data_IF_209451231739
#
_entry.id   IF_209451231739
#
_cell.length_a   1.000
_cell.length_b   1.000
_cell.length_c   1.000
_cell.angle_alpha   90.00
_cell.angle_beta   90.00
_cell.angle_gamma   90.00
#
_symmetry.space_group_name_H-M   'P 1'
#
loop_
_entity.id
_entity.type
_entity.pdbx_description
1 polymer ?
#
# COMPACT_ATOMS: atom_id res chain seq x y z
N UNK A 1 -1.42 -4.40 44.12
CA UNK A 1 -0.03 -3.61 43.48
C UNK A 1 0.95 -4.55 44.47
N UNK A 2 1.89 -5.14 43.93
CA UNK A 2 2.67 -6.23 44.54
C UNK A 2 2.42 -7.32 43.88
N UNK A 3 3.68 -8.46 44.36
CA UNK A 3 3.72 -9.80 43.77
C UNK A 3 3.94 -10.87 44.42
N UNK A 4 2.56 -11.98 44.33
CA UNK A 4 3.40 -12.80 46.20
C UNK A 4 2.02 -12.82 46.52
N UNK A 5 1.71 -13.90 47.35
CA UNK A 5 0.32 -14.24 48.37
C UNK A 5 -0.13 -12.60 49.10
N UNK A 6 0.53 -11.31 49.24
CA UNK A 6 0.38 -10.45 49.79
C UNK A 6 -0.15 -9.65 48.44
N UNK A 7 -0.54 -10.17 47.35
CA UNK A 7 -0.84 -9.04 46.12
C UNK A 7 -2.17 -8.40 46.86
N UNK A 8 -2.71 -7.06 46.86
CA UNK A 8 -4.37 -6.67 47.33
C UNK A 8 -4.31 -6.45 45.88
N UNK A 9 -5.57 -6.77 45.15
CA UNK A 9 -6.30 -5.97 44.20
C UNK A 9 -6.67 -5.00 44.33
N UNK A 10 -6.22 -3.73 43.82
CA UNK A 10 -7.40 -2.53 43.62
C UNK A 10 -8.18 -2.14 42.81
N UNK A 11 -9.57 -1.97 43.43
CA UNK A 11 -10.35 -1.82 42.51
C UNK A 11 -10.58 -0.12 42.12
N UNK A 12 -10.11 -0.04 40.79
CA UNK A 12 -10.10 1.44 40.66
C UNK A 12 -12.01 1.59 39.68
N UNK A 13 -12.30 2.58 39.95
CA UNK A 13 -13.39 3.33 39.25
C UNK A 13 -12.77 4.14 37.79
N UNK A 14 -13.41 3.41 36.77
CA UNK A 14 -13.16 4.71 35.96
C UNK A 14 -13.69 4.98 35.39
N UNK A 15 -13.71 6.69 34.56
CA UNK A 15 -14.61 7.26 34.35
C UNK A 15 -15.52 6.75 33.12
N UNK A 16 -16.17 7.21 32.43
CA UNK A 16 -17.22 7.44 31.62
C UNK A 16 -15.83 7.68 30.09
N UNK A 17 -15.72 7.19 29.28
CA UNK A 17 -15.31 7.31 28.29
C UNK A 17 -15.24 6.39 26.98
N UNK A 18 -15.03 6.85 25.95
CA UNK A 18 -15.18 6.35 24.26
C UNK A 18 -13.69 6.06 23.85
N UNK A 19 -13.66 5.02 23.73
CA UNK A 19 -12.58 4.13 22.77
C UNK A 19 -12.64 4.12 21.64
N UNK A 20 -11.78 4.50 20.87
CA UNK A 20 -11.56 4.52 19.70
C UNK A 20 -10.31 3.44 19.18
N UNK A 21 -10.24 2.25 18.26
CA UNK A 21 -9.75 1.72 18.43
C UNK A 21 -9.34 1.55 16.85
N UNK A 22 -8.38 1.45 16.42
CA UNK A 22 -7.79 1.31 14.70
C UNK A 22 -6.92 0.10 14.41
N UNK A 23 -7.22 -0.57 13.78
CA UNK A 23 -6.62 -1.85 13.18
C UNK A 23 -6.32 -2.20 11.54
N UNK A 24 -5.18 -2.42 11.14
CA UNK A 24 -4.78 -2.81 9.65
C UNK A 24 -5.52 -4.39 9.88
N UNK A 25 -5.97 -5.25 10.68
CA UNK A 25 -6.66 -6.97 10.38
C UNK A 25 -7.69 -6.45 11.90
N UNK A 26 -8.86 -6.31 11.11
CA UNK A 26 -10.16 -6.80 12.72
C UNK A 26 -10.01 -8.08 12.62
N UNK A 27 -9.40 -9.02 12.06
CA UNK A 27 -9.64 -10.24 12.26
C UNK A 27 -8.76 -10.58 13.51
N UNK A 28 -7.99 -10.26 13.51
CA UNK A 28 -7.00 -10.32 15.13
C UNK A 28 -7.51 -10.15 16.57
N UNK A 29 -8.61 -9.06 16.40
CA UNK A 29 -9.35 -9.03 17.60
C UNK A 29 -10.10 -9.90 17.93
N UNK A 30 -9.71 -10.46 19.32
CA UNK A 30 -10.74 -11.47 19.86
C UNK A 30 -12.18 -11.08 19.66
N UNK A 31 -12.97 -12.32 19.65
CA UNK A 31 -14.58 -11.87 19.68
C UNK A 31 -14.79 -11.41 21.09
N UNK A 32 -14.50 -11.62 21.85
CA UNK A 32 -14.82 -10.76 23.25
C UNK A 32 -14.52 -8.97 23.57
N UNK A 33 -13.29 -8.68 22.73
CA UNK A 33 -13.18 -7.59 22.90
C UNK A 33 -13.98 -6.98 21.54
N UNK A 34 -14.00 -7.44 20.49
CA UNK A 34 -14.56 -6.94 19.18
C UNK A 34 -16.17 -6.82 19.18
N UNK A 35 -16.82 -7.35 20.45
CA UNK A 35 -18.13 -7.36 20.42
C UNK A 35 -18.14 -6.59 21.48
N UNK A 36 -17.34 -5.26 22.22
CA UNK A 36 -17.83 -4.23 22.83
C UNK A 36 -17.69 -2.82 21.61
N UNK A 37 -17.34 -3.18 20.65
CA UNK A 37 -17.52 -2.09 20.09
C UNK A 37 -18.64 -2.06 19.56
N UNK A 38 -19.31 -0.88 19.76
CA UNK A 38 -20.80 -0.48 19.11
C UNK A 38 -20.69 -0.25 17.63
N UNK A 39 -19.71 0.94 17.03
CA UNK A 39 -19.23 1.07 15.53
C UNK A 39 -18.54 0.68 15.05
N UNK A 40 -18.36 0.00 14.22
CA UNK A 40 -17.73 -0.76 13.21
C UNK A 40 -17.35 0.29 11.54
N UNK A 41 -16.46 0.48 11.59
CA UNK A 41 -16.72 1.17 10.09
C UNK A 41 -15.17 0.65 9.70
N UNK A 42 -15.01 0.47 8.32
CA UNK A 42 -14.17 -0.51 7.47
C UNK A 42 -13.77 1.20 6.60
N UNK A 43 -12.42 1.72 6.59
CA UNK A 43 -11.98 2.42 5.46
C UNK A 43 -11.86 1.50 4.07
N UNK A 44 -12.21 2.01 3.24
CA UNK A 44 -11.68 1.54 1.84
C UNK A 44 -10.47 2.46 1.37
N UNK A 45 -10.08 2.25 0.14
CA UNK A 45 -8.84 3.10 -0.89
C UNK A 45 -10.05 3.92 -1.58
N UNK A 46 -9.29 5.03 -1.66
CA UNK A 46 -9.94 6.36 -2.11
C UNK A 46 -10.09 5.96 -3.42
N UNK A 47 -10.87 6.37 -4.36
CA UNK A 47 -10.98 6.93 -5.99
C UNK A 47 -9.81 7.92 -6.28
N UNK A 48 -9.31 7.96 -7.43
CA UNK A 48 -8.65 8.54 -8.22
C UNK A 48 -8.95 10.20 -7.91
N UNK A 49 -10.09 9.92 -8.34
CA UNK A 49 -10.93 12.21 -8.02
C UNK A 49 -11.05 12.13 -6.55
N UNK A 50 -11.68 11.45 -5.61
CA UNK A 50 -11.13 11.81 -4.41
C UNK A 50 -10.15 12.09 -3.96
N UNK A 51 -9.24 11.59 -4.23
CA UNK A 51 -7.64 11.52 -4.14
C UNK A 51 -7.10 13.11 -4.72
N UNK A 52 -7.80 13.66 -6.00
CA UNK A 52 -7.60 14.24 -6.48
C UNK A 52 -7.67 15.46 -5.91
N UNK A 53 -8.76 15.42 -4.89
CA UNK A 53 -9.42 16.29 -4.18
C UNK A 53 -8.79 16.71 -3.49
N UNK A 54 -8.12 15.82 -2.82
CA UNK A 54 -7.06 15.60 -1.40
C UNK A 54 -6.10 16.44 -1.80
N UNK A 55 -5.02 16.02 -3.07
CA UNK A 55 -4.46 16.46 -3.20
C UNK A 55 -3.96 17.91 -3.81
N UNK A 56 -5.48 18.25 -4.78
CA UNK A 56 -5.38 19.89 -4.63
C UNK A 56 -5.90 21.03 -3.69
N UNK A 57 -6.41 20.14 -2.68
CA UNK A 57 -6.87 20.71 -1.36
C UNK A 57 -5.43 21.07 -0.31
N UNK A 58 -4.65 19.99 -0.31
CA UNK A 58 -3.68 20.58 0.37
C UNK A 58 -2.57 20.93 -0.69
N UNK A 59 -2.78 21.06 -1.92
CA UNK A 59 -1.72 22.29 -2.40
C UNK A 59 -2.04 23.25 -2.69
N UNK A 60 -3.01 23.90 -1.72
CA UNK A 60 -3.85 25.13 -1.48
C UNK A 60 -3.52 25.59 -0.43
N UNK A 61 -3.64 24.55 1.05
CA UNK A 61 -3.19 24.63 2.12
C UNK A 61 -1.70 24.87 2.02
N UNK A 62 -0.54 24.57 1.14
CA UNK A 62 1.21 24.43 1.35
C UNK A 62 1.15 25.49 0.68
N UNK A 63 0.18 26.50 0.05
CA UNK A 63 0.50 27.58 -1.38
C UNK A 63 1.63 26.92 -2.50
N UNK A 64 1.84 25.55 -3.11
CA UNK A 64 1.88 24.79 -4.59
C UNK A 64 1.12 24.66 -5.40
N UNK A 65 1.54 25.67 -6.63
CA UNK A 65 0.77 25.96 -7.60
C UNK A 65 0.66 24.90 -8.14
N UNK A 66 -0.74 24.41 -8.68
CA UNK A 66 -0.97 23.18 -8.97
C UNK A 66 -2.45 22.77 -10.18
N UNK A 67 -2.06 22.87 -11.05
CA UNK A 67 -3.41 22.46 -12.11
C UNK A 67 -3.85 20.81 -11.54
N UNK A 68 -5.24 21.04 -12.02
CA UNK A 68 -6.34 19.73 -11.99
C UNK A 68 -5.37 18.59 -12.36
N UNK A 69 -4.83 18.84 -13.60
CA UNK A 69 -4.45 17.64 -14.35
C UNK A 69 -2.78 16.94 -13.55
N UNK A 70 -2.40 17.75 -13.25
CA UNK A 70 -1.33 17.50 -12.40
C UNK A 70 -1.06 17.03 -10.40
N UNK A 71 -2.36 17.65 -10.56
CA UNK A 71 -3.34 16.59 -9.14
C UNK A 71 -3.84 15.38 -9.31
N UNK A 72 -4.38 15.23 -10.42
CA UNK A 72 -4.81 13.60 -10.81
C UNK A 72 -3.51 13.00 -11.10
N UNK A 73 -2.63 13.35 -11.44
CA UNK A 73 -2.01 12.02 -12.13
C UNK A 73 -0.79 11.80 -10.51
N UNK A 74 -0.65 13.02 -9.82
CA UNK A 74 -0.40 12.33 -8.43
C UNK A 74 -1.00 11.38 -7.93
N UNK A 75 -2.44 11.68 -7.98
CA UNK A 75 -3.71 10.61 -7.22
C UNK A 75 -3.62 9.47 -7.90
N UNK A 76 -3.75 9.52 -9.29
CA UNK A 76 -3.09 8.10 -10.02
C UNK A 76 -2.39 7.00 -9.45
N UNK A 77 -0.94 7.80 -8.79
CA UNK A 77 0.15 7.20 -8.57
C UNK A 77 0.58 7.06 -6.68
N UNK A 78 -1.04 7.27 -6.44
CA UNK A 78 -1.42 7.37 -4.68
C UNK A 78 -1.71 5.94 -3.98
N UNK A 79 -1.77 5.08 -4.85
CA UNK A 79 -2.16 4.12 -4.15
C UNK A 79 -3.18 3.74 -3.30
N UNK A 80 -4.37 4.54 -4.11
CA UNK A 80 -6.01 4.92 -3.52
C UNK A 80 -5.61 5.34 -1.68
N UNK A 81 -4.40 6.45 -1.77
CA UNK A 81 -4.32 6.30 0.15
C UNK A 81 -3.20 7.91 0.30
N UNK A 82 -4.32 8.65 1.06
CA UNK A 82 -4.17 10.37 1.22
C UNK A 82 -2.55 10.49 1.83
N UNK A 83 -2.02 9.09 2.31
CA UNK A 83 -0.64 9.61 2.98
C UNK A 83 0.03 9.64 1.95
N UNK A 84 -0.11 8.66 1.41
CA UNK A 84 0.88 8.44 -0.18
C UNK A 84 1.05 9.77 -1.03
N UNK A 85 -0.16 10.20 -1.51
CA UNK A 85 -0.57 11.35 -2.02
C UNK A 85 -0.21 12.59 -1.51
N UNK A 86 -0.13 13.05 -0.48
CA UNK A 86 0.32 14.07 0.44
C UNK A 86 1.74 14.12 0.20
N UNK A 87 2.39 12.71 0.24
CA UNK A 87 4.09 12.62 0.38
C UNK A 87 4.40 12.93 -0.99
N UNK A 88 4.12 12.40 -1.92
CA UNK A 88 4.29 12.61 -3.02
C UNK A 88 4.36 14.07 -3.87
N UNK A 89 3.01 14.90 -3.21
CA UNK A 89 3.17 16.01 -3.40
C UNK A 89 4.14 16.90 -2.90
N UNK A 90 4.16 16.47 -1.88
CA UNK A 90 5.46 17.24 -0.95
C UNK A 90 6.65 16.72 -2.33
N UNK A 91 7.12 15.89 -2.69
CA UNK A 91 8.46 15.61 -3.60
C UNK A 91 8.48 16.46 -4.85
N UNK A 92 6.69 15.69 -5.29
CA UNK A 92 7.23 16.90 -7.20
C UNK A 92 6.64 18.29 -6.84
N UNK A 93 6.78 18.84 -5.66
CA UNK A 93 6.36 20.48 -5.37
C UNK A 93 8.26 20.62 -5.58
N UNK A 94 9.25 20.39 -5.19
CA UNK A 94 10.44 20.02 -4.45
C UNK A 94 11.30 20.08 -5.93
N UNK A 95 10.90 18.91 -6.92
CA UNK A 95 11.09 19.36 -8.63
C UNK A 95 10.18 20.45 -9.24
N UNK A 96 9.22 20.68 -9.27
CA UNK A 96 8.58 21.83 -9.68
C UNK A 96 8.90 23.13 -9.64
N UNK A 97 9.52 23.15 -7.89
CA UNK A 97 10.29 24.61 -7.48
C UNK A 97 11.54 24.79 -8.41
N UNK A 98 12.36 23.69 -8.79
CA UNK A 98 14.14 24.02 -9.26
C UNK A 98 13.62 23.72 -10.96
N UNK A 99 12.87 23.07 -11.50
CA UNK A 99 12.84 22.83 -12.89
C UNK A 99 11.55 23.83 -13.71
N UNK A 100 10.34 24.34 -13.13
CA UNK A 100 9.22 24.13 -13.70
C UNK A 100 8.26 25.61 -13.36
N UNK A 101 9.06 26.55 -12.80
CA UNK A 101 8.79 27.52 -12.31
C UNK A 101 8.03 27.40 -10.92
N UNK A 102 7.49 26.43 -10.34
CA UNK A 102 6.74 26.14 -9.71
C UNK A 102 5.16 25.60 -9.74
N UNK A 103 4.86 25.64 -10.98
CA UNK A 103 3.54 24.70 -11.22
C UNK A 103 4.05 23.46 -11.35
N UNK A 104 3.20 22.74 -10.65
CA UNK A 104 2.78 20.96 -11.33
C UNK A 104 1.84 21.29 -11.47
N UNK A 105 2.18 21.12 -13.31
CA UNK A 105 1.20 20.26 -13.94
C UNK A 105 0.95 18.85 -14.71
N UNK A 106 0.61 17.97 -15.59
CA UNK A 106 0.82 16.93 -15.76
C UNK A 106 2.11 16.62 -16.00
N UNK A 107 2.71 16.98 -17.07
CA UNK A 107 4.54 16.72 -17.42
C UNK A 107 5.65 16.73 -15.77
N UNK A 108 5.25 17.77 -15.15
CA UNK A 108 5.79 17.78 -14.22
C UNK A 108 5.64 16.85 -13.32
N UNK A 109 4.01 16.60 -13.12
CA UNK A 109 4.11 15.68 -12.29
C UNK A 109 4.35 13.94 -12.75
N UNK A 110 4.42 13.57 -13.80
CA UNK A 110 5.15 12.48 -14.44
C UNK A 110 6.38 12.59 -14.36
N UNK A 111 7.33 13.53 -15.03
CA UNK A 111 8.47 13.51 -14.94
C UNK A 111 9.01 13.10 -13.65
N UNK A 112 8.52 13.96 -12.26
CA UNK A 112 8.73 13.85 -11.11
C UNK A 112 8.47 12.70 -10.69
N UNK A 113 7.57 11.74 -10.95
CA UNK A 113 7.08 10.40 -10.38
C UNK A 113 8.11 9.51 -10.97
N UNK A 114 8.41 10.07 -11.93
CA UNK A 114 9.28 8.48 -12.65
C UNK A 114 10.88 8.42 -12.32
N UNK A 115 11.48 10.29 -11.76
CA UNK A 115 12.40 10.26 -10.97
C UNK A 115 12.19 9.50 -9.52
N UNK A 116 11.47 10.22 -8.85
CA UNK A 116 11.11 9.46 -7.74
C UNK A 116 10.92 7.56 -7.57
N UNK A 117 11.14 7.28 -9.10
CA UNK A 117 10.81 5.63 -8.88
C UNK A 117 9.43 4.98 -8.65
N UNK A 118 8.67 5.76 -9.17
CA UNK A 118 7.31 5.92 -8.59
C UNK A 118 6.34 5.70 -10.00
N UNK A 119 6.27 4.12 -10.64
CA UNK A 119 5.29 3.93 -11.99
C UNK A 119 4.38 4.71 -12.24
N UNK A 120 3.47 4.04 -13.47
CA UNK A 120 2.65 4.37 -13.68
C UNK A 120 1.07 4.03 -12.94
N UNK A 121 1.51 2.89 -12.25
CA UNK A 121 0.22 2.51 -11.22
C UNK A 121 0.82 2.65 -9.74
N UNK A 122 1.65 3.44 -9.45
CA UNK A 122 1.73 4.26 -7.97
C UNK A 122 2.93 3.11 -7.67
N UNK A 123 3.20 2.22 -7.67
CA UNK A 123 4.51 1.46 -7.38
C UNK A 123 5.71 1.69 -7.23
N UNK A 124 6.01 1.72 -6.00
CA UNK A 124 7.56 2.22 -5.49
C UNK A 124 8.53 1.08 -5.71
N UNK A 125 9.86 1.54 -5.58
CA UNK A 125 11.16 0.09 -5.87
C UNK A 125 10.75 -0.77 -4.64
N UNK A 126 10.18 -0.85 -3.40
CA UNK A 126 9.51 -1.94 -3.16
C UNK A 126 8.48 -2.88 -3.42
N UNK A 127 7.40 -2.62 -3.78
CA UNK A 127 6.67 -3.63 -4.57
C UNK A 127 6.78 -3.59 -5.90
N UNK A 128 7.63 -3.43 -6.46
CA UNK A 128 8.60 -4.06 -7.69
C UNK A 128 9.16 -4.64 -7.79
N UNK A 129 9.93 -4.73 -6.04
CA UNK A 129 11.01 -6.00 -5.57
C UNK A 129 10.67 -6.55 -5.73
N UNK A 130 9.12 -6.96 -4.69
CA UNK A 130 8.59 -7.61 -4.56
C UNK A 130 8.35 -9.03 -5.57
N UNK A 131 7.58 -7.95 -5.98
CA UNK A 131 7.13 -9.06 -7.73
C UNK A 131 8.44 -9.14 -8.78
N UNK A 132 9.18 -8.85 -8.58
CA UNK A 132 10.12 -9.18 -9.34
C UNK A 132 11.26 -10.89 -8.59
N UNK A 133 11.49 -10.61 -7.19
CA UNK A 133 11.64 -11.69 -6.58
C UNK A 133 10.40 -12.39 -6.76
N UNK A 134 8.95 -12.69 -6.55
CA UNK A 134 8.19 -13.78 -7.10
C UNK A 134 8.30 -14.41 -8.58
N UNK A 135 8.55 -13.25 -9.53
CA UNK A 135 8.36 -13.81 -10.65
C UNK A 135 9.73 -14.21 -11.14
N UNK A 136 10.81 -13.40 -10.99
CA UNK A 136 13.06 -13.92 -11.48
C UNK A 136 12.80 -15.32 -10.75
N UNK A 137 13.01 -14.96 -9.01
CA UNK A 137 13.94 -15.91 -8.42
C UNK A 137 12.61 -17.22 -7.71
N UNK A 138 11.73 -17.01 -7.42
CA UNK A 138 10.37 -17.84 -7.34
C UNK A 138 9.94 -18.42 -8.83
N UNK A 139 9.76 -18.02 -9.89
CA UNK A 139 9.52 -18.20 -11.19
C UNK A 139 7.95 -18.41 -11.12
N UNK A 140 7.98 -17.00 -10.65
CA UNK A 140 5.81 -17.15 -10.20
C UNK A 140 5.40 -17.52 -8.73
N UNK A 141 6.30 -18.25 -8.38
CA UNK A 141 5.28 -18.71 -7.15
C UNK A 141 4.67 -19.99 -7.62
N UNK A 142 3.91 -20.65 -6.29
CA UNK A 142 3.84 -20.30 -5.38
C UNK A 142 5.07 -20.12 -4.29
N UNK A 143 5.23 -19.18 -2.92
CA UNK A 143 6.41 -18.76 -2.01
C UNK A 143 5.70 -18.39 -1.30
N UNK A 144 6.19 -18.47 0.14
CA UNK A 144 5.35 -18.61 1.55
C UNK A 144 6.39 -16.97 1.95
N UNK A 145 5.61 -16.13 2.97
CA UNK A 145 5.35 -14.95 3.36
C UNK A 145 6.84 -14.87 4.06
N UNK A 146 7.21 -15.78 4.84
CA UNK A 146 8.22 -15.42 5.17
C UNK A 146 9.60 -15.58 4.85
N UNK A 147 9.80 -16.56 3.35
CA UNK A 147 10.61 -16.88 2.39
C UNK A 147 10.92 -15.77 1.48
N UNK A 148 10.09 -14.95 1.35
CA UNK A 148 9.48 -13.60 0.26
C UNK A 148 10.26 -12.51 1.51
N UNK A 149 9.67 -12.27 2.86
CA UNK A 149 10.18 -11.14 3.96
C UNK A 149 12.05 -11.99 3.75
N UNK A 150 12.44 -12.94 3.84
CA UNK A 150 13.84 -12.82 3.93
C UNK A 150 14.53 -12.57 2.17
N UNK A 151 13.97 -13.03 1.73
CA UNK A 151 14.22 -12.37 0.47
C UNK A 151 14.65 -11.18 0.03
N UNK A 152 13.84 -10.36 0.13
CA UNK A 152 13.79 -8.40 0.03
C UNK A 152 13.73 -7.83 1.58
N UNK A 153 15.00 -8.52 1.98
CA UNK A 153 15.07 -8.30 3.59
C UNK A 153 13.99 -7.28 4.34
N UNK A 154 12.98 -7.57 4.18
CA UNK A 154 12.02 -6.66 5.26
C UNK A 154 11.11 -7.78 6.45
N UNK A 155 10.50 -7.26 6.89
CA UNK A 155 9.40 -7.59 8.09
C UNK A 155 8.21 -8.32 7.36
N UNK A 156 7.79 -9.46 8.02
CA UNK A 156 6.58 -10.49 7.32
C UNK A 156 5.39 -9.16 7.35
N UNK A 157 5.40 -8.92 8.60
CA UNK A 157 4.13 -7.79 8.50
C UNK A 157 3.96 -6.21 7.72
N UNK A 158 5.40 -6.18 7.22
CA UNK A 158 5.39 -4.93 6.31
C UNK A 158 5.17 -5.19 5.22
N UNK A 159 5.67 -6.73 4.76
CA UNK A 159 4.94 -7.48 3.54
C UNK A 159 3.61 -7.18 3.05
N UNK A 160 2.52 -7.94 4.55
CA UNK A 160 1.52 -8.12 4.70
C UNK A 160 0.65 -7.13 4.88
N UNK A 161 0.90 -6.27 6.07
CA UNK A 161 -0.36 -4.65 6.28
C UNK A 161 0.76 -3.28 5.24
N UNK A 162 1.46 -3.55 4.27
CA UNK A 162 1.73 -2.10 3.87
C UNK A 162 1.99 -2.76 2.25
N UNK A 163 2.19 -3.84 1.70
CA UNK A 163 3.09 -4.04 0.33
C UNK A 163 1.56 -4.75 -0.55
N UNK A 164 1.50 -6.02 0.57
CA UNK A 164 0.43 -6.83 -0.42
C UNK A 164 -1.10 -5.80 -0.77
N UNK A 165 -1.85 -5.17 0.16
CA UNK A 165 -3.26 -4.70 -0.18
C UNK A 165 -3.18 -4.44 -1.25
N UNK A 166 -2.83 -3.53 -1.60
CA UNK A 166 -2.55 -2.76 -3.16
C UNK A 166 -2.22 -3.39 -4.27
N UNK A 167 -1.21 -4.44 -4.12
CA UNK A 167 -0.60 -4.90 -5.12
C UNK A 167 -2.05 -6.52 -5.50
N UNK A 168 -2.89 -6.96 -4.13
CA UNK A 168 -3.59 -7.63 -4.52
C UNK A 168 -5.12 -7.11 -5.12
N UNK A 169 -5.29 -5.60 -4.62
CA UNK A 169 -6.44 -4.90 -5.17
C UNK A 169 -6.06 -5.11 -6.80
N UNK A 170 -4.91 -4.66 -7.16
CA UNK A 170 -4.48 -4.31 -8.47
C UNK A 170 -4.76 -5.81 -9.08
N UNK A 171 -4.76 -6.69 -8.53
CA UNK A 171 -4.76 -8.08 -8.97
C UNK A 171 -3.27 -8.62 -9.42
N UNK A 172 -2.24 -8.22 -9.25
CA UNK A 172 -0.43 -7.85 -9.56
C UNK A 172 -0.08 -9.44 -8.82
N UNK A 173 -0.68 -10.02 -7.24
CA UNK A 173 -0.26 -10.88 -6.89
C UNK A 173 -1.79 -11.46 -6.19
N UNK A 174 -1.83 -12.86 -6.29
CA UNK A 174 -3.18 -13.93 -5.70
C UNK A 174 -2.58 -14.56 -4.61
N UNK A 175 -3.18 -14.49 -3.52
CA UNK A 175 -3.13 -15.40 -2.08
C UNK A 175 -3.24 -16.76 -2.80
N UNK A 176 -2.23 -18.07 -2.22
CA UNK A 176 -2.92 -19.32 -2.78
C UNK A 176 -2.56 -19.87 -0.78
N UNK A 177 -3.34 -21.24 -0.98
CA UNK A 177 -3.00 -21.55 0.26
C UNK A 177 -1.70 -22.12 0.64
N UNK A 178 -0.67 -22.33 -0.33
CA UNK A 178 0.47 -23.08 -0.80
C UNK A 178 1.45 -21.53 -0.58
N UNK A 179 1.20 -20.28 -0.99
CA UNK A 179 1.97 -19.19 -1.45
C UNK A 179 1.08 -17.94 -2.06
N UNK A 180 2.29 -17.01 -2.05
CA UNK A 180 1.61 -15.84 -2.66
C UNK A 180 2.37 -16.21 -4.47
N UNK A 181 1.44 -15.69 -5.35
CA UNK A 181 1.49 -16.00 -6.64
C UNK A 181 1.90 -14.48 -7.42
N UNK A 182 2.56 -14.63 -8.69
CA UNK A 182 2.75 -12.97 -9.55
C UNK A 182 1.46 -13.87 -10.75
N UNK A 183 0.56 -12.63 -11.07
CA UNK A 183 -0.39 -12.79 -11.86
C UNK A 183 -0.14 -12.25 -13.08
N UNK A 184 -0.64 -13.20 -14.53
CA UNK A 184 0.01 -11.99 -15.58
C UNK A 184 -0.12 -10.58 -15.72
N UNK A 185 -1.19 -9.86 -15.14
CA UNK A 185 -0.79 -8.61 -15.14
C UNK A 185 0.39 -7.91 -14.39
N UNK A 186 1.47 -8.67 -13.28
CA UNK A 186 2.42 -8.80 -12.91
C UNK A 186 3.71 -8.37 -14.03
N UNK A 187 3.09 -9.67 -14.67
CA UNK A 187 4.68 -10.03 -15.53
C UNK A 187 4.35 -8.75 -16.73
N UNK A 188 2.99 -8.58 -17.52
CA UNK A 188 2.96 -7.81 -18.47
C UNK A 188 3.53 -6.00 -18.07
N UNK A 189 3.34 -5.98 -16.64
CA UNK A 189 4.01 -4.41 -16.02
C UNK A 189 5.01 -4.37 -15.71
N UNK A 190 5.81 -5.37 -15.46
CA UNK A 190 7.12 -5.80 -15.25
C UNK A 190 8.11 -6.33 -16.66
N UNK A 191 7.32 -6.00 -17.65
CA UNK A 191 7.70 -6.53 -18.93
C UNK A 191 8.42 -7.74 -18.84
N UNK A 192 7.80 -8.71 -18.03
CA UNK A 192 8.63 -10.31 -18.08
C UNK A 192 7.28 -11.06 -18.72
N UNK A 193 8.09 -12.10 -19.37
CA UNK A 193 7.58 -13.25 -20.21
C UNK A 193 6.80 -14.38 -19.30
N UNK A 194 6.05 -14.43 -19.68
CA UNK A 194 4.67 -15.64 -18.66
C UNK A 194 5.79 -17.15 -18.97
N UNK A 195 5.62 -17.72 -17.85
CA UNK A 195 5.67 -19.05 -18.42
C UNK A 195 5.47 -19.10 -18.86
N UNK A 196 5.99 -20.26 -20.04
CA UNK A 196 4.64 -20.63 -21.10
C UNK A 196 4.09 -21.74 -20.56
N UNK A 197 2.78 -21.57 -20.73
CA UNK A 197 1.73 -22.77 -20.18
C UNK A 197 2.37 -23.54 -21.38
N UNK A 198 3.38 -24.71 -20.47
CA UNK A 198 3.28 -25.87 -21.08
C UNK A 198 1.87 -26.58 -21.65
N UNK A 199 1.82 -26.38 -22.99
CA UNK A 199 0.49 -27.65 -23.33
C UNK A 199 0.71 -28.37 -23.38
N UNK A 200 -0.32 -29.13 -22.33
CA UNK A 200 -0.33 -30.26 -22.49
C UNK A 200 -0.34 -31.26 -23.87
N UNK A 201 1.15 -31.11 -24.40
CA UNK A 201 0.71 -31.89 -26.02
C UNK A 201 -0.07 -33.24 -25.62
N UNK A 202 -1.28 -33.17 -26.07
CA UNK A 202 -1.71 -34.72 -25.71
C UNK A 202 -0.73 -35.47 -25.95
N UNK A 203 -0.50 -36.18 -25.62
CA UNK A 203 0.46 -37.70 -25.84
C UNK A 203 -0.93 -38.62 -27.08
N UNK A 204 -1.33 -38.01 -27.76
CA UNK A 204 -1.45 -39.42 -28.83
C UNK A 204 -0.69 -40.29 -29.83
#
# INVERSE_FOLDING_TARGET
IGQGPAARSIKMDIPRFTLIGATTRAGLLTNPLRDRFGVIERLEFYTHEQLARIVSRSANLLNIQTAAVGALEIAKRSRGTPRIANRLLRRVRDFAEIEHEGLIDQAVADSSLQRLEVDHLGLDHQDRRLLLVIIDKYNGGPVGLDTLAASISEERDTIEDVLEPYLLQEGLIARTPRGRTATPLAYAHLQRELPGNARQESLL
#
